data_IF_410658962159
#
_entry.id   IF_410658962159
#
_cell.length_a   1.000
_cell.length_b   1.000
_cell.length_c   1.000
_cell.angle_alpha   90.00
_cell.angle_beta   90.00
_cell.angle_gamma   90.00
#
_symmetry.space_group_name_H-M   'P 1'
#
loop_
_entity.id
_entity.type
_entity.pdbx_description
1 polymer ?
#
# COMPACT_ATOMS: atom_id res chain seq x y z
N UNK A 1 9.63 -0.89 -28.69
CA UNK A 1 10.70 -0.53 -27.38
C UNK A 1 10.18 -1.03 -26.35
N UNK A 2 10.22 -2.29 -25.58
CA UNK A 2 9.40 -2.40 -24.14
C UNK A 2 10.01 -1.80 -22.54
N UNK A 3 9.82 -0.52 -23.07
CA UNK A 3 10.40 0.46 -21.72
C UNK A 3 9.52 0.58 -20.67
N UNK A 4 9.68 0.07 -19.61
CA UNK A 4 9.20 -0.26 -18.05
C UNK A 4 9.74 1.10 -17.26
N UNK A 5 9.04 1.92 -16.74
CA UNK A 5 8.87 2.68 -15.75
C UNK A 5 8.77 2.36 -14.15
N UNK A 6 9.52 2.64 -13.46
CA UNK A 6 9.25 2.38 -11.79
C UNK A 6 8.16 3.19 -11.08
N UNK A 7 7.11 2.83 -10.87
CA UNK A 7 6.41 4.22 -9.95
C UNK A 7 6.19 3.89 -8.47
N UNK A 8 6.83 4.63 -7.62
CA UNK A 8 6.69 4.16 -6.48
C UNK A 8 5.39 5.61 -5.66
N UNK A 9 4.89 4.56 -4.88
CA UNK A 9 3.81 5.17 -4.33
C UNK A 9 4.13 5.53 -2.59
N UNK A 10 4.19 6.41 -1.88
CA UNK A 10 4.42 6.43 -0.37
C UNK A 10 3.09 6.75 0.45
N UNK A 11 2.63 5.70 1.73
CA UNK A 11 1.74 5.96 2.15
C UNK A 11 2.12 5.76 3.35
N UNK A 12 0.94 6.07 4.57
CA UNK A 12 1.10 5.94 6.07
C UNK A 12 0.44 4.58 6.13
N UNK A 13 0.43 4.52 7.86
CA UNK A 13 -0.24 3.39 8.20
C UNK A 13 -0.95 4.09 9.19
N UNK A 14 -1.99 3.50 9.53
CA UNK A 14 -2.97 3.89 10.59
C UNK A 14 -3.94 2.53 10.88
N UNK A 15 -3.48 2.50 12.17
CA UNK A 15 -4.01 1.33 13.13
C UNK A 15 -5.27 1.92 13.97
N UNK A 16 -6.51 1.00 13.53
CA UNK A 16 -7.61 1.22 13.91
C UNK A 16 -8.26 0.24 14.09
N UNK A 17 -8.84 -0.07 15.59
CA UNK A 17 -9.59 -1.18 16.58
C UNK A 17 -9.31 -2.74 15.84
N UNK A 18 -7.92 -3.01 15.87
CA UNK A 18 -7.17 -3.85 15.73
C UNK A 18 -7.03 -4.20 13.85
N UNK A 19 -7.36 -3.17 13.22
CA UNK A 19 -6.78 -3.41 11.72
C UNK A 19 -5.62 -2.22 11.18
N UNK A 20 -4.91 -2.93 10.28
CA UNK A 20 -3.76 -2.09 10.12
C UNK A 20 -4.32 -1.23 8.58
N UNK A 21 -4.64 0.28 8.52
CA UNK A 21 -4.78 0.87 7.35
C UNK A 21 -3.71 1.23 6.71
N UNK A 22 -3.99 1.45 5.13
CA UNK A 22 -2.31 1.95 4.71
C UNK A 22 -3.41 2.97 3.79
N UNK A 23 -2.94 4.31 4.56
CA UNK A 23 -3.39 5.69 3.55
C UNK A 23 -2.61 6.30 2.37
N UNK A 24 -2.91 6.83 1.62
CA UNK A 24 -2.37 7.78 0.69
C UNK A 24 -1.80 6.99 -0.73
N UNK A 25 -1.75 5.46 -0.73
CA UNK A 25 -1.51 4.87 -1.82
C UNK A 25 -2.59 4.76 -2.71
N UNK A 26 -3.75 4.98 -2.72
CA UNK A 26 -4.95 5.52 -3.25
C UNK A 26 -5.83 6.81 -2.84
N UNK A 27 -6.61 7.44 -4.25
CA UNK A 27 -7.45 8.49 -3.55
C UNK A 27 -9.05 8.06 -3.56
N UNK A 28 -8.99 7.16 -3.69
CA UNK A 28 -10.96 6.56 -4.34
C UNK A 28 -10.66 4.78 -4.16
N UNK A 29 -11.76 4.49 -3.48
CA UNK A 29 -12.59 2.89 -3.67
C UNK A 29 -11.65 2.27 -4.84
N UNK A 30 -12.20 2.46 -5.85
CA UNK A 30 -11.86 1.61 -7.51
C UNK A 30 -10.23 1.57 -7.42
N UNK A 31 -9.84 3.00 -6.99
CA UNK A 31 -8.05 2.73 -7.58
C UNK A 31 -7.68 1.77 -6.57
N UNK A 32 -8.18 1.65 -4.88
CA UNK A 32 -7.40 0.93 -4.16
C UNK A 32 -7.78 -0.47 -4.79
N UNK A 33 -9.24 -0.77 -4.83
CA UNK A 33 -8.94 -2.05 -5.53
C UNK A 33 -8.15 -2.82 -6.14
N UNK A 34 -7.43 -1.89 -7.56
CA UNK A 34 -6.90 -2.41 -7.89
C UNK A 34 -4.97 -2.22 -7.71
N UNK A 35 -5.23 -2.19 -6.37
CA UNK A 35 -3.53 -2.63 -5.64
C UNK A 35 -4.18 -3.80 -4.51
N UNK A 36 -5.37 -4.20 -4.34
CA UNK A 36 -5.23 -5.53 -4.03
C UNK A 36 -4.55 -6.24 -4.43
N UNK A 37 -4.05 -7.50 -3.40
CA UNK A 37 -2.82 -8.85 -3.69
C UNK A 37 -1.83 -8.18 -3.86
N UNK A 38 -1.42 -6.92 -3.95
CA UNK A 38 0.21 -6.18 -4.01
C UNK A 38 1.05 -6.59 -2.70
N UNK A 39 2.58 -6.31 -2.99
CA UNK A 39 3.13 -6.33 -1.88
C UNK A 39 3.80 -4.71 -1.71
N UNK A 40 3.59 -4.64 -0.48
CA UNK A 40 4.06 -3.33 0.10
C UNK A 40 5.21 -3.68 1.28
N UNK A 41 6.17 -2.59 1.61
CA UNK A 41 7.44 -2.38 2.49
C UNK A 41 7.23 -1.60 3.43
N UNK A 42 7.46 -2.04 5.05
CA UNK A 42 7.83 -0.53 5.49
C UNK A 42 9.46 -0.16 5.43
N UNK A 43 10.05 0.59 4.48
CA UNK A 43 11.25 0.32 4.43
C UNK A 43 12.20 0.96 6.02
N UNK A 44 11.65 1.69 7.07
CA UNK A 44 12.57 1.50 8.14
C UNK A 44 12.61 0.26 8.94
N UNK A 45 11.61 -0.43 8.78
CA UNK A 45 11.92 -1.66 9.80
C UNK A 45 12.25 -3.12 9.13
N UNK A 46 12.31 -3.28 7.33
CA UNK A 46 12.51 -3.83 6.53
C UNK A 46 10.92 -5.10 6.73
N UNK A 47 9.81 -4.57 6.99
CA UNK A 47 8.56 -5.45 6.49
C UNK A 47 8.18 -5.24 5.65
N UNK A 48 7.65 -6.73 5.59
CA UNK A 48 6.66 -6.89 4.20
C UNK A 48 5.22 -6.99 4.42
N UNK A 49 4.27 -6.63 3.82
CA UNK A 49 3.46 -6.30 3.64
C UNK A 49 2.02 -6.89 2.66
N UNK A 50 1.05 -7.39 2.66
CA UNK A 50 -0.42 -7.49 1.30
C UNK A 50 -1.48 -6.85 1.69
N UNK A 51 -1.66 -6.21 0.26
CA UNK A 51 -2.96 -5.10 0.70
C UNK A 51 -3.99 -6.50 1.03
N UNK A 52 -4.55 -6.64 1.36
CA UNK A 52 -6.20 -7.38 1.60
C UNK A 52 -7.39 -6.82 1.06
N UNK A 53 -7.72 -5.66 1.29
CA UNK A 53 -9.11 -5.13 1.02
C UNK A 53 -8.46 -4.00 0.73
N UNK A 54 -10.10 -3.11 0.87
CA UNK A 54 -9.95 -1.82 0.98
C UNK A 54 -11.10 -1.20 2.34
N UNK A 55 -11.32 0.00 2.66
CA UNK A 55 -12.03 0.50 3.65
C UNK A 55 -12.78 1.93 3.47
N UNK A 56 -13.62 1.70 3.18
CA UNK A 56 -14.45 3.03 2.89
C UNK A 56 -14.21 3.89 1.33
N UNK A 57 -14.60 4.37 0.79
CA UNK A 57 -14.72 5.54 -0.33
C UNK A 57 -13.55 6.63 -0.43
N UNK A 58 -12.90 6.51 0.42
CA UNK A 58 -11.81 7.68 0.28
C UNK A 58 -10.42 6.93 -0.01
N UNK A 59 -10.57 5.78 -0.74
CA UNK A 59 -9.28 4.77 -0.94
C UNK A 59 -8.20 4.16 0.22
N UNK A 60 -8.76 4.41 1.31
CA UNK A 60 -7.62 3.11 2.21
C UNK A 60 -7.99 1.78 2.30
N UNK A 61 -6.76 1.41 2.46
CA UNK A 61 -6.60 0.07 2.00
C UNK A 61 -6.07 -0.93 3.40
N UNK A 62 -6.59 -2.28 2.93
CA UNK A 62 -6.28 -3.01 4.09
C UNK A 62 -4.75 -3.62 3.54
N UNK A 63 -4.17 -3.62 4.76
CA UNK A 63 -2.98 -4.62 4.69
C UNK A 63 -2.55 -5.66 5.68
N UNK A 64 -1.71 -6.79 5.66
CA UNK A 64 -1.28 -7.56 6.56
C UNK A 64 0.13 -7.35 6.26
N UNK A 65 0.59 -7.22 7.37
CA UNK A 65 2.18 -7.62 7.28
C UNK A 65 2.90 -8.59 8.16
N UNK A 66 4.48 -9.17 7.54
CA UNK A 66 4.34 -10.27 8.25
C UNK A 66 5.51 -9.67 9.54
N UNK A 67 5.44 -9.04 10.34
CA UNK A 67 5.86 -8.57 11.55
C UNK A 67 4.89 -7.40 12.12
N UNK A 68 5.78 -6.50 13.47
CA UNK A 68 4.83 -5.76 13.85
C UNK A 68 4.93 -3.86 13.39
N UNK A 69 3.74 -3.33 13.13
CA UNK A 69 3.76 -2.11 12.45
C UNK A 69 3.37 -1.35 13.66
N UNK A 70 3.50 0.02 13.53
CA UNK A 70 3.03 1.03 14.49
C UNK A 70 2.48 2.02 13.49
N UNK A 71 1.24 3.07 14.23
CA UNK A 71 0.90 3.83 14.23
C UNK A 71 1.96 5.26 13.04
N UNK A 72 1.58 5.46 12.09
CA UNK A 72 2.25 6.74 10.95
C UNK A 72 3.46 5.78 10.61
N UNK A 73 3.97 4.22 10.82
CA UNK A 73 4.99 3.78 9.48
C UNK A 73 4.75 4.37 8.19
N UNK A 74 6.07 4.65 7.60
CA UNK A 74 5.97 4.62 6.09
C UNK A 74 5.89 3.67 5.10
N UNK A 75 5.05 3.23 4.31
CA UNK A 75 4.92 2.59 3.41
C UNK A 75 5.08 2.86 2.15
N UNK A 76 6.10 1.72 1.31
CA UNK A 76 6.07 2.07 0.00
C UNK A 76 5.60 1.36 -0.77
N UNK A 77 5.19 1.60 -2.23
CA UNK A 77 4.52 0.39 -2.70
C UNK A 77 5.26 1.06 -4.14
N UNK A 78 6.23 -0.63 -4.52
CA UNK A 78 6.65 0.04 -5.88
C UNK A 78 6.30 -0.77 -7.04
N UNK A 79 5.87 -0.45 -8.22
CA UNK A 79 5.36 -0.98 -9.45
C UNK A 79 6.32 -0.85 -10.52
N UNK A 80 6.09 -1.53 -11.38
CA UNK A 80 6.48 -2.09 -13.12
C UNK A 80 5.77 -1.18 -13.85
N UNK A 81 5.61 -0.40 -14.36
CA UNK A 81 4.57 0.08 -15.54
C UNK A 81 4.96 0.31 -16.76
N UNK A 82 4.57 -0.87 -17.66
CA UNK A 82 4.88 -0.43 -19.46
C UNK A 82 4.85 1.14 -19.66
N UNK A 83 5.40 1.48 -20.30
CA UNK A 83 5.63 2.79 -20.85
C UNK A 83 4.74 2.93 -22.09
N UNK A 84 3.98 3.87 -22.60
CA UNK A 84 3.43 3.87 -23.33
C UNK A 84 3.21 4.95 -24.11
#
# INVERSE_FOLDING_TARGET
MNIKRVVSKVGMIKIDRNRVLVLGLANSKEKAERLIGQEIVIPEKNIRGRIKGTFGTKGYLVAEFDGEVENRDQVLLRRLIRWR
#
